data_IF_185331114054
#
_entry.id   IF_185331114054
#
_cell.length_a   1.000
_cell.length_b   1.000
_cell.length_c   1.000
_cell.angle_alpha   90.00
_cell.angle_beta   90.00
_cell.angle_gamma   90.00
#
_symmetry.space_group_name_H-M   'P 1'
#
loop_
_entity.id
_entity.type
_entity.pdbx_description
1 polymer ?
#
# COMPACT_ATOMS: atom_id res chain seq x y z
N UNK A 1 34.07 -30.54 15.11
CA UNK A 1 33.77 -29.51 16.14
C UNK A 1 32.15 -28.96 15.34
N UNK A 2 31.40 -28.70 14.41
CA UNK A 2 30.42 -28.64 13.90
C UNK A 2 29.16 -29.71 14.37
N UNK A 3 29.64 -30.97 14.68
CA UNK A 3 28.58 -32.43 14.72
C UNK A 3 28.21 -32.01 16.05
N UNK A 4 29.16 -31.53 16.85
CA UNK A 4 28.88 -31.32 18.26
C UNK A 4 27.74 -29.99 18.73
N UNK A 5 28.23 -29.28 17.81
CA UNK A 5 27.09 -27.75 17.93
C UNK A 5 26.21 -27.67 17.04
N UNK A 6 25.85 -29.08 16.59
CA UNK A 6 24.37 -29.52 15.58
C UNK A 6 23.83 -30.07 16.73
N UNK A 7 24.51 -31.10 17.51
CA UNK A 7 23.78 -32.10 18.64
C UNK A 7 23.56 -31.15 19.58
N UNK A 8 23.86 -29.80 20.27
CA UNK A 8 23.40 -29.12 21.36
C UNK A 8 22.43 -28.62 21.09
N UNK A 9 22.56 -27.58 20.09
CA UNK A 9 21.39 -27.08 19.10
C UNK A 9 19.82 -28.31 18.84
N UNK A 10 20.33 -28.94 18.60
CA UNK A 10 18.85 -29.99 18.22
C UNK A 10 18.48 -30.03 19.77
N UNK A 11 18.86 -30.47 20.83
CA UNK A 11 18.71 -30.45 22.56
C UNK A 11 17.96 -29.51 22.93
N UNK A 12 17.54 -28.38 22.44
CA UNK A 12 17.39 -27.08 23.15
C UNK A 12 15.93 -26.71 22.74
N UNK A 13 15.22 -26.87 23.78
CA UNK A 13 13.56 -27.12 24.09
C UNK A 13 13.23 -26.03 24.09
N UNK A 14 13.54 -24.47 24.11
CA UNK A 14 12.99 -23.42 24.37
C UNK A 14 13.99 -22.05 23.99
N UNK A 15 12.95 -21.32 23.53
CA UNK A 15 13.83 -20.02 23.08
C UNK A 15 13.69 -20.15 21.39
N UNK A 16 14.66 -19.19 20.50
CA UNK A 16 14.60 -19.62 19.08
C UNK A 16 15.91 -19.88 18.99
N UNK A 17 15.93 -20.60 17.68
CA UNK A 17 17.31 -21.45 17.01
C UNK A 17 16.90 -20.86 15.44
N UNK A 18 17.99 -19.98 14.76
CA UNK A 18 18.54 -19.95 13.80
C UNK A 18 19.99 -20.34 12.92
N UNK A 19 20.04 -21.22 11.99
CA UNK A 19 21.07 -21.78 11.76
C UNK A 19 21.86 -22.05 12.83
N UNK A 20 23.10 -22.01 13.68
CA UNK A 20 24.26 -22.02 14.44
C UNK A 20 23.92 -21.18 15.61
N UNK A 21 22.96 -19.95 15.69
CA UNK A 21 22.50 -18.72 16.63
C UNK A 21 21.95 -19.48 17.70
N UNK A 22 21.60 -19.46 18.38
CA UNK A 22 20.65 -19.48 19.83
C UNK A 22 20.01 -18.09 20.59
N UNK A 23 19.29 -17.96 20.82
CA UNK A 23 18.49 -17.00 21.58
C UNK A 23 17.47 -16.82 22.83
N UNK A 24 17.80 -16.43 23.87
CA UNK A 24 16.98 -16.85 24.70
C UNK A 24 15.35 -16.44 24.45
N UNK A 25 14.21 -17.15 25.43
CA UNK A 25 13.36 -16.45 25.02
C UNK A 25 12.67 -15.14 25.30
N UNK A 26 13.57 -14.90 25.92
CA UNK A 26 13.61 -13.03 26.30
C UNK A 26 14.54 -11.65 24.76
N UNK A 27 15.26 -13.01 24.36
CA UNK A 27 15.73 -12.53 23.02
C UNK A 27 15.67 -12.36 21.72
N UNK A 28 13.70 -12.06 22.06
CA UNK A 28 13.35 -11.80 20.65
C UNK A 28 13.71 -10.95 19.35
N UNK A 29 14.54 -9.84 20.23
CA UNK A 29 14.74 -8.60 19.18
C UNK A 29 16.21 -9.17 18.85
N UNK A 30 16.79 -9.42 19.51
CA UNK A 30 18.20 -10.33 19.05
C UNK A 30 18.28 -11.42 17.55
N UNK A 31 16.89 -12.55 17.96
CA UNK A 31 16.62 -13.19 17.07
C UNK A 31 16.40 -12.74 15.67
N UNK A 32 15.29 -11.72 15.65
CA UNK A 32 14.67 -10.80 14.65
C UNK A 32 16.08 -10.07 13.86
N UNK A 33 16.77 -9.73 14.73
CA UNK A 33 18.23 -8.86 14.03
C UNK A 33 19.14 -9.98 13.44
N UNK A 34 19.21 -11.51 13.64
CA UNK A 34 19.80 -12.21 13.41
C UNK A 34 19.57 -12.57 11.49
N UNK A 35 18.60 -12.31 11.68
CA UNK A 35 17.53 -12.56 10.10
C UNK A 35 18.11 -10.95 9.11
N UNK A 36 18.05 -12.21 7.55
CA UNK A 36 18.22 -10.90 6.84
C UNK A 36 16.63 -10.87 6.01
N UNK A 37 16.31 -9.53 5.89
CA UNK A 37 15.23 -9.18 5.23
C UNK A 37 15.09 -7.70 5.44
N UNK A 38 13.70 -7.56 5.25
CA UNK A 38 13.11 -5.83 5.17
C UNK A 38 12.75 -5.97 6.34
N UNK A 39 12.51 -4.78 7.22
CA UNK A 39 11.66 -4.46 8.57
C UNK A 39 10.13 -4.86 8.62
N UNK A 40 9.47 -4.81 7.45
CA UNK A 40 8.32 -5.63 7.12
C UNK A 40 8.20 -6.80 7.14
N UNK A 41 9.43 -7.59 6.45
CA UNK A 41 9.61 -8.74 6.54
C UNK A 41 9.16 -9.45 8.29
N UNK A 42 10.15 -8.76 8.55
CA UNK A 42 10.97 -8.99 10.32
C UNK A 42 9.61 -8.86 10.88
N UNK A 43 8.96 -7.49 10.96
CA UNK A 43 7.26 -7.61 11.50
C UNK A 43 6.81 -8.88 11.35
N UNK A 44 6.91 -9.15 10.12
CA UNK A 44 5.64 -10.47 9.69
C UNK A 44 5.99 -11.85 10.25
N UNK A 45 7.35 -11.87 10.75
CA UNK A 45 7.77 -13.06 11.28
C UNK A 45 7.49 -12.65 13.24
N UNK A 46 7.37 -11.57 13.20
CA UNK A 46 7.76 -11.38 14.51
C UNK A 46 5.90 -11.55 15.10
N UNK A 47 5.04 -10.99 14.29
CA UNK A 47 3.29 -11.27 14.28
C UNK A 47 2.69 -12.58 14.27
N UNK A 48 3.72 -13.74 13.69
CA UNK A 48 3.59 -14.83 13.72
C UNK A 48 3.67 -15.68 15.16
N UNK A 49 5.32 -15.03 15.40
CA UNK A 49 5.67 -15.80 16.74
C UNK A 49 4.62 -15.69 18.14
N UNK A 50 4.00 -13.80 17.93
CA UNK A 50 2.93 -14.11 18.62
C UNK A 50 1.41 -14.67 18.52
N UNK A 51 1.31 -15.39 17.83
CA UNK A 51 0.28 -16.55 17.30
C UNK A 51 1.18 -17.45 17.28
N UNK A 52 2.31 -17.94 17.75
CA UNK A 52 2.14 -19.41 18.12
C UNK A 52 2.23 -19.89 19.65
N UNK A 53 1.18 -21.07 19.61
CA UNK A 53 0.84 -21.75 20.68
C UNK A 53 1.72 -22.97 21.10
N UNK A 54 2.63 -23.15 20.63
CA UNK A 54 3.84 -24.40 20.53
C UNK A 54 5.25 -24.32 19.99
N UNK A 55 6.27 -24.75 19.99
CA UNK A 55 7.30 -24.68 19.19
C UNK A 55 7.25 -25.32 17.71
N UNK A 56 8.26 -24.90 16.78
CA UNK A 56 8.10 -24.93 15.45
C UNK A 56 9.12 -25.05 14.93
N UNK A 57 9.33 -26.00 13.82
CA UNK A 57 10.55 -25.92 12.94
C UNK A 57 10.11 -25.51 11.35
N UNK A 58 10.96 -24.80 11.16
CA UNK A 58 10.77 -24.12 9.12
C UNK A 58 12.62 -25.13 8.99
N UNK A 59 12.30 -25.62 8.00
CA UNK A 59 13.10 -26.37 7.08
C UNK A 59 13.63 -25.76 5.82
N UNK A 60 14.77 -25.92 5.51
CA UNK A 60 14.97 -25.51 3.90
C UNK A 60 14.27 -25.95 3.27
N UNK A 61 14.33 -26.91 3.41
CA UNK A 61 13.08 -27.55 1.78
C UNK A 61 11.72 -27.20 2.03
N UNK A 62 11.58 -26.26 2.90
CA UNK A 62 10.42 -25.13 3.38
C UNK A 62 8.98 -26.25 3.99
N UNK A 63 9.61 -27.58 4.06
CA UNK A 63 8.29 -28.18 5.22
C UNK A 63 8.70 -27.45 6.61
N UNK A 64 7.70 -27.17 7.33
CA UNK A 64 7.13 -26.72 8.90
C UNK A 64 6.61 -28.11 9.32
N UNK A 65 6.92 -28.04 10.42
CA UNK A 65 6.48 -29.11 11.30
C UNK A 65 6.57 -28.54 13.25
N UNK A 66 5.20 -28.47 13.32
CA UNK A 66 4.96 -28.06 14.48
C UNK A 66 5.60 -29.51 15.89
N UNK A 67 6.07 -28.94 16.94
CA UNK A 67 6.73 -29.42 17.83
C UNK A 67 6.17 -30.03 19.24
N UNK A 68 6.56 -30.27 20.01
CA UNK A 68 5.44 -31.02 21.20
C UNK A 68 6.76 -30.18 22.21
N UNK A 69 7.50 -29.40 21.68
CA UNK A 69 8.91 -28.06 22.92
C UNK A 69 8.20 -26.69 22.27
N UNK A 70 8.71 -25.97 23.19
CA UNK A 70 8.07 -24.39 23.05
C UNK A 70 9.39 -23.73 22.25
N UNK A 71 10.33 -24.73 21.62
CA UNK A 71 11.19 -23.83 21.10
C UNK A 71 10.86 -23.50 19.45
N UNK A 72 10.93 -22.06 18.84
CA UNK A 72 11.23 -21.92 17.37
C UNK A 72 12.32 -22.28 16.75
N UNK A 73 12.85 -22.59 15.86
CA UNK A 73 13.79 -23.40 15.12
C UNK A 73 13.31 -23.20 13.44
N UNK A 74 14.34 -21.99 12.77
CA UNK A 74 14.70 -21.81 10.97
C UNK A 74 15.89 -22.04 10.76
N UNK A 75 16.03 -22.94 10.24
CA UNK A 75 17.41 -23.59 9.44
C UNK A 75 17.91 -22.59 8.62
N UNK A 76 17.01 -21.63 7.74
CA UNK A 76 17.36 -20.69 6.93
C UNK A 76 17.34 -19.26 7.55
N UNK A 77 18.40 -18.23 7.52
CA UNK A 77 18.41 -16.53 8.46
C UNK A 77 17.60 -16.22 7.47
N UNK A 78 17.43 -15.94 6.14
CA UNK A 78 16.43 -15.11 5.72
C UNK A 78 15.30 -15.36 5.75
N UNK A 79 14.39 -13.96 6.10
CA UNK A 79 13.68 -13.76 6.00
C UNK A 79 12.35 -14.63 5.11
N UNK A 80 12.59 -14.13 3.56
CA UNK A 80 11.40 -14.75 2.31
C UNK A 80 11.43 -16.12 2.38
N UNK A 81 12.12 -17.05 2.67
CA UNK A 81 12.22 -18.37 2.64
C UNK A 81 11.24 -19.09 3.51
N UNK A 82 11.58 -18.07 5.03
CA UNK A 82 10.75 -18.64 6.26
C UNK A 82 9.73 -18.07 5.52
N UNK A 83 9.03 -17.06 5.33
CA UNK A 83 7.42 -16.54 5.24
C UNK A 83 6.98 -17.35 4.07
N UNK A 84 7.75 -17.49 2.96
CA UNK A 84 7.19 -18.46 1.99
C UNK A 84 6.75 -19.72 2.79
N UNK A 85 7.31 -20.69 3.43
CA UNK A 85 6.79 -21.92 4.18
C UNK A 85 5.62 -21.58 5.63
N UNK A 86 5.84 -20.57 6.25
CA UNK A 86 4.48 -19.89 6.85
C UNK A 86 3.39 -19.44 6.33
N UNK A 87 3.59 -18.76 5.03
CA UNK A 87 2.35 -18.14 4.70
C UNK A 87 1.16 -19.27 4.59
N UNK A 88 1.35 -20.40 3.68
CA UNK A 88 0.23 -20.90 3.66
C UNK A 88 -0.91 -21.04 5.56
N UNK A 89 -0.02 -21.39 6.47
CA UNK A 89 -0.48 -21.17 7.60
C UNK A 89 -0.81 -20.01 8.12
N UNK A 90 -0.26 -19.12 8.19
CA UNK A 90 -0.51 -17.71 8.99
C UNK A 90 -0.39 -16.38 7.94
N UNK A 91 -0.29 -16.38 6.70
CA UNK A 91 -0.35 -15.46 5.90
C UNK A 91 -1.73 -14.56 6.70
N UNK A 92 -2.90 -15.02 6.72
CA UNK A 92 -3.88 -14.15 7.12
C UNK A 92 -3.75 -13.60 8.88
N UNK A 93 -2.95 -14.64 9.45
CA UNK A 93 -2.67 -13.88 10.82
C UNK A 93 -1.49 -12.79 10.86
N UNK A 94 -1.00 -12.73 9.92
CA UNK A 94 0.17 -11.82 9.15
C UNK A 94 -0.83 -10.55 8.96
N UNK A 95 -1.45 -11.11 7.87
CA UNK A 95 -2.47 -9.64 7.73
C UNK A 95 -3.22 -8.87 8.21
N UNK A 96 -3.88 -9.83 9.37
CA UNK A 96 -4.77 -9.35 10.12
C UNK A 96 -3.96 -8.53 11.07
N UNK A 97 -3.05 -8.73 11.79
CA UNK A 97 -2.05 -8.55 12.63
C UNK A 97 -1.24 -7.15 12.55
N UNK A 98 -0.69 -7.25 11.21
CA UNK A 98 0.14 -5.73 11.00
C UNK A 98 -0.83 -4.67 10.55
N UNK A 99 -2.36 -5.18 9.61
CA UNK A 99 -2.58 -4.12 8.52
C UNK A 99 -4.16 -4.02 8.88
N UNK A 100 -4.90 -4.52 9.83
CA UNK A 100 -5.99 -4.70 10.65
C UNK A 100 -6.91 -5.25 9.48
N UNK A 101 -7.09 -6.03 8.68
CA UNK A 101 -7.48 -6.44 7.64
C UNK A 101 -8.75 -7.38 8.18
N UNK A 102 -9.88 -7.13 7.72
CA UNK A 102 -10.50 -8.39 7.61
C UNK A 102 -10.83 -9.54 7.45
N UNK A 103 -11.28 -10.37 7.58
CA UNK A 103 -11.38 -11.99 7.21
C UNK A 103 -11.31 -12.14 5.45
N UNK A 104 -12.20 -11.54 4.82
CA UNK A 104 -12.94 -11.38 3.89
C UNK A 104 -11.47 -10.96 3.11
N UNK A 105 -11.00 -9.53 3.24
CA UNK A 105 -9.87 -8.88 2.32
C UNK A 105 -8.64 -10.18 3.10
N UNK A 106 -8.42 -10.41 4.09
CA UNK A 106 -7.21 -11.17 4.17
C UNK A 106 -6.91 -12.13 3.38
N UNK A 107 -7.85 -12.91 2.95
CA UNK A 107 -8.41 -14.42 2.11
C UNK A 107 -8.22 -13.61 0.54
N UNK A 108 -8.64 -12.93 0.26
CA UNK A 108 -8.44 -12.36 -0.88
C UNK A 108 -7.13 -12.12 -1.48
N UNK A 109 -6.06 -11.70 -0.48
CA UNK A 109 -4.63 -10.70 -0.22
C UNK A 109 -3.96 -12.25 -0.42
N UNK A 110 -3.97 -13.05 0.92
CA UNK A 110 -3.57 -14.49 0.53
C UNK A 110 -3.31 -15.57 -0.81
N UNK A 111 -4.76 -15.49 -1.32
CA UNK A 111 -5.10 -15.83 -2.48
C UNK A 111 -3.87 -15.39 -3.63
N UNK A 112 -4.35 -13.63 -4.10
CA UNK A 112 -3.64 -13.01 -4.77
C UNK A 112 -2.47 -12.99 -5.09
N UNK A 113 -1.37 -13.62 -3.76
CA UNK A 113 0.24 -13.72 -3.42
C UNK A 113 -0.01 -14.51 -3.55
N UNK A 114 -0.78 -16.17 -3.24
CA UNK A 114 -0.27 -17.38 -3.68
C UNK A 114 0.33 -17.50 -5.72
N UNK A 115 -0.69 -16.71 -6.23
CA UNK A 115 -0.43 -16.96 -7.70
C UNK A 115 0.38 -16.00 -7.95
N UNK A 116 0.91 -14.55 -7.62
CA UNK A 116 2.04 -14.09 -8.57
C UNK A 116 3.29 -14.47 -8.34
N UNK A 117 3.60 -15.19 -7.02
CA UNK A 117 5.00 -15.40 -7.05
C UNK A 117 5.99 -14.56 -6.51
N UNK A 118 5.51 -13.41 -6.10
CA UNK A 118 6.01 -12.57 -5.26
C UNK A 118 6.49 -12.41 -4.45
N UNK A 119 8.12 -11.76 -4.39
CA UNK A 119 9.10 -11.64 -3.44
C UNK A 119 8.05 -10.56 -2.04
N UNK A 120 8.65 -11.45 -0.68
CA UNK A 120 7.77 -11.17 0.57
C UNK A 120 7.94 -9.73 0.80
N UNK A 121 9.43 -8.72 0.71
CA UNK A 121 9.94 -7.55 0.76
C UNK A 121 8.99 -6.79 -0.09
N UNK A 122 9.00 -6.86 -1.39
CA UNK A 122 8.54 -6.56 -1.98
C UNK A 122 6.77 -6.35 -2.07
N UNK A 123 6.01 -7.43 -1.80
CA UNK A 123 5.00 -7.48 -1.83
C UNK A 123 4.28 -6.84 -0.36
N UNK A 124 4.76 -7.10 0.79
CA UNK A 124 4.29 -6.34 1.75
C UNK A 124 4.63 -4.65 2.29
N UNK A 125 5.97 -4.55 1.28
CA UNK A 125 6.22 -2.45 1.07
C UNK A 125 5.18 -2.04 0.13
N UNK A 126 4.74 -2.86 -0.90
CA UNK A 126 3.27 -2.30 -1.84
C UNK A 126 2.25 -2.88 -1.24
N UNK A 127 1.93 -3.91 -0.50
CA UNK A 127 0.45 -3.93 0.32
C UNK A 127 0.42 -2.40 1.57
N UNK A 128 1.69 -1.96 2.10
CA UNK A 128 1.61 -1.21 3.21
C UNK A 128 1.21 0.32 2.47
N UNK A 129 2.13 0.38 1.04
CA UNK A 129 2.12 1.50 0.45
C UNK A 129 0.37 2.03 -0.47
N UNK A 130 -0.11 0.28 -0.61
CA UNK A 130 -1.47 0.59 -1.36
C UNK A 130 -2.30 0.51 -0.01
N UNK A 131 -2.66 0.52 1.33
CA UNK A 131 -3.47 0.72 2.13
C UNK A 131 -3.28 2.25 2.48
N UNK A 132 -1.85 2.57 3.00
CA UNK A 132 -2.04 3.99 3.55
C UNK A 132 -2.32 4.87 2.36
N UNK A 133 -2.32 4.53 1.16
CA UNK A 133 -3.05 5.14 -0.18
C UNK A 133 -4.44 5.18 -0.05
N UNK A 134 -5.00 3.74 0.68
CA UNK A 134 -6.75 4.00 0.38
C UNK A 134 -6.81 4.58 2.09
N UNK A 135 -6.01 4.54 2.87
CA UNK A 135 -6.60 5.05 3.93
C UNK A 135 -6.82 7.06 3.83
N UNK A 136 -5.50 7.39 3.02
CA UNK A 136 -5.47 8.96 2.86
C UNK A 136 -6.97 8.98 1.78
N UNK A 137 -7.15 8.32 1.06
CA UNK A 137 -8.44 8.37 -0.62
C UNK A 137 -9.66 8.17 0.40
N UNK A 138 -9.61 7.83 1.52
CA UNK A 138 -10.79 7.58 2.06
C UNK A 138 -11.44 8.74 3.13
N UNK A 139 -10.52 9.67 2.79
CA UNK A 139 -11.06 10.89 3.78
C UNK A 139 -11.44 11.86 2.39
N UNK A 140 -11.41 11.59 1.23
CA UNK A 140 -12.63 12.63 0.47
C UNK A 140 -13.73 12.66 0.58
N UNK A 141 -14.45 13.31 0.64
CA UNK A 141 -16.12 13.62 0.81
C UNK A 141 -17.08 13.01 0.27
N UNK A 142 -16.39 12.37 -0.74
CA UNK A 142 -17.50 11.61 -2.22
C UNK A 142 -16.54 10.33 -2.40
N UNK A 143 -17.58 9.48 -3.13
CA UNK A 143 -16.77 8.71 -3.95
C UNK A 143 -16.39 9.09 -5.44
N UNK A 144 -15.72 8.46 -6.21
CA UNK A 144 -15.65 8.69 -7.44
C UNK A 144 -16.84 8.39 -8.16
N UNK A 145 -17.67 7.67 -8.52
CA UNK A 145 -18.67 7.66 -9.11
C UNK A 145 -20.08 8.27 -8.38
N UNK A 146 -19.91 9.23 -7.43
CA UNK A 146 -21.01 9.73 -7.43
C UNK A 146 -21.41 10.86 -7.95
N UNK A 147 -19.45 11.35 -8.51
CA UNK A 147 -19.50 12.39 -9.46
C UNK A 147 -20.11 12.88 -10.80
N UNK A 148 -20.73 13.85 -11.34
CA UNK A 148 -21.15 14.47 -12.60
C UNK A 148 -19.75 14.34 -13.15
N UNK A 149 -20.09 14.52 -14.64
CA UNK A 149 -18.69 14.81 -15.79
C UNK A 149 -18.72 16.39 -15.26
N UNK A 150 -17.89 16.85 -15.15
CA UNK A 150 -16.17 16.53 -15.56
C UNK A 150 -15.77 16.46 -14.47
N UNK A 151 -16.58 16.95 -13.05
CA UNK A 151 -15.70 16.87 -11.35
C UNK A 151 -15.23 15.27 -11.11
N UNK A 152 -15.87 14.20 -12.15
CA UNK A 152 -15.42 12.52 -11.74
C UNK A 152 -13.75 12.38 -12.36
N UNK A 153 -14.04 13.43 -13.51
CA UNK A 153 -12.31 13.59 -13.94
C UNK A 153 -11.54 14.57 -12.76
N UNK A 154 -11.98 14.78 -12.48
CA UNK A 154 -11.02 16.02 -11.94
C UNK A 154 -10.15 15.43 -10.28
N UNK A 155 -11.45 14.36 -9.81
CA UNK A 155 -11.04 13.46 -8.43
C UNK A 155 -10.78 12.15 -9.17
N UNK A 156 -11.09 11.43 -10.03
CA UNK A 156 -10.06 10.23 -10.49
C UNK A 156 -8.34 10.68 -10.90
N UNK A 157 -8.49 12.20 -11.16
CA UNK A 157 -6.77 12.82 -11.21
C UNK A 157 -6.11 12.79 -10.24
N UNK A 158 -7.22 13.68 -9.03
CA UNK A 158 -6.62 13.32 -7.53
C UNK A 158 -6.25 12.10 -7.16
N UNK A 159 -6.91 11.17 -6.96
CA UNK A 159 -7.13 9.77 -6.20
C UNK A 159 -5.74 9.48 -6.67
N UNK A 160 -5.67 9.10 -8.33
CA UNK A 160 -4.58 8.94 -9.17
C UNK A 160 -3.06 9.44 -8.66
N UNK A 161 -2.73 10.64 -8.97
CA UNK A 161 -1.96 12.10 -8.89
C UNK A 161 -1.51 11.39 -7.20
N UNK A 162 -2.37 10.79 -6.41
CA UNK A 162 -1.97 10.55 -4.60
C UNK A 162 -1.20 9.33 -4.66
N UNK A 163 -1.87 8.12 -4.95
CA UNK A 163 -1.70 6.93 -5.15
C UNK A 163 -0.25 6.52 -6.31
N UNK A 164 -0.13 7.43 -7.59
CA UNK A 164 1.17 6.49 -8.25
C UNK A 164 1.62 8.11 -8.51
N UNK A 165 1.59 9.67 -8.10
CA UNK A 165 2.66 10.96 -8.19
C UNK A 165 1.66 11.24 -9.45
N UNK A 166 1.38 12.82 -9.99
CA UNK A 166 1.51 13.67 -10.73
C UNK A 166 2.05 13.35 -12.19
N UNK A 167 2.94 12.36 -12.19
CA UNK A 167 3.34 11.94 -13.81
C UNK A 167 2.49 10.79 -13.92
N UNK A 168 2.03 10.26 -13.67
CA UNK A 168 1.05 8.86 -13.82
C UNK A 168 -0.45 9.68 -14.19
N UNK A 169 -0.71 10.61 -14.05
CA UNK A 169 -2.00 11.12 -14.34
C UNK A 169 -2.27 11.78 -16.18
N UNK A 170 -0.95 12.14 -16.65
CA UNK A 170 -0.94 12.87 -17.69
C UNK A 170 -1.30 12.01 -18.93
N UNK A 171 -1.30 10.47 -18.84
CA UNK A 171 -2.03 9.04 -19.76
C UNK A 171 -3.02 9.20 -19.67
N UNK A 172 -4.14 9.29 -18.27
CA UNK A 172 -5.44 9.58 -18.09
C UNK A 172 -5.87 10.95 -18.64
N UNK A 173 -4.92 11.90 -17.94
CA UNK A 173 -5.70 13.30 -18.83
C UNK A 173 -5.77 13.53 -20.49
N UNK A 174 -4.83 12.94 -20.70
CA UNK A 174 -4.97 12.86 -22.37
C UNK A 174 -6.17 11.96 -22.93
N UNK A 175 -6.68 10.95 -22.12
CA UNK A 175 -7.95 10.27 -22.75
C UNK A 175 -9.45 11.10 -22.62
N UNK A 176 -9.52 12.05 -21.67
CA UNK A 176 -10.64 12.56 -21.70
C UNK A 176 -11.65 12.92 -23.07
N UNK A 177 -12.81 13.00 -23.03
CA UNK A 177 -13.77 13.11 -24.28
C UNK A 177 -14.54 14.31 -23.66
N UNK A 178 -15.19 15.16 -24.52
CA UNK A 178 -15.91 16.38 -24.29
C UNK A 178 -15.41 17.47 -23.19
N UNK A 179 -16.55 17.20 -21.76
CA UNK A 179 -16.25 18.08 -20.86
C UNK A 179 -14.44 17.20 -20.05
N UNK A 180 -14.70 15.73 -20.02
CA UNK A 180 -13.50 15.80 -19.20
C UNK A 180 -12.07 15.87 -20.19
N UNK A 181 -12.26 16.06 -21.37
CA UNK A 181 -11.11 16.40 -22.18
C UNK A 181 -10.29 17.67 -21.32
N UNK A 182 -11.69 18.58 -21.57
CA UNK A 182 -11.37 20.03 -21.00
C UNK A 182 -10.95 19.92 -19.29
N UNK A 183 -11.57 19.25 -18.64
CA UNK A 183 -10.98 19.12 -17.56
C UNK A 183 -9.09 18.53 -17.26
N UNK A 184 -8.62 17.69 -18.13
CA UNK A 184 -7.77 16.73 -18.81
C UNK A 184 -6.58 17.94 -18.93
N UNK A 185 -7.28 18.82 -19.64
CA UNK A 185 -6.63 20.19 -20.17
C UNK A 185 -6.21 21.05 -19.12
N UNK A 186 -7.40 21.14 -18.02
CA UNK A 186 -7.37 22.35 -16.87
C UNK A 186 -6.34 21.59 -15.62
N UNK A 187 -6.07 19.93 -15.74
CA UNK A 187 -4.97 19.31 -14.96
C UNK A 187 -3.46 19.69 -15.58
N UNK A 188 -3.26 19.34 -16.70
CA UNK A 188 -1.85 19.62 -17.35
C UNK A 188 -1.68 20.75 -17.03
N UNK A 189 -2.07 22.14 -17.02
CA UNK A 189 -1.98 23.31 -17.11
C UNK A 189 -1.72 23.66 -15.48
N UNK A 190 -2.53 22.88 -14.32
CA UNK A 190 -1.89 23.01 -13.37
C UNK A 190 -0.64 22.60 -12.98
N UNK A 191 -0.26 21.49 -13.43
CA UNK A 191 0.95 20.92 -13.11
C UNK A 191 2.63 21.37 -14.07
N UNK A 192 2.03 22.50 -14.69
CA UNK A 192 3.38 22.62 -16.28
C UNK A 192 3.67 21.66 -16.93
N UNK A 193 2.23 20.42 -17.35
CA UNK A 193 2.99 19.46 -18.09
C UNK A 193 2.16 19.63 -20.15
N UNK A 194 2.12 20.58 -20.57
CA UNK A 194 1.34 21.12 -20.96
C UNK A 194 1.69 21.06 -22.49
N UNK A 195 3.78 20.96 -22.69
CA UNK A 195 4.57 21.50 -23.51
C UNK A 195 4.29 20.79 -24.89
N UNK A 196 4.24 18.86 -24.82
CA UNK A 196 4.24 18.16 -25.28
C UNK A 196 3.12 18.00 -25.68
N UNK A 197 1.73 18.30 -25.55
CA UNK A 197 0.26 17.76 -25.06
C UNK A 197 -0.63 18.99 -25.83
N UNK A 198 -0.13 19.92 -25.74
CA UNK A 198 -0.88 21.25 -26.09
C UNK A 198 -1.67 20.52 -27.76
N UNK A 199 -0.87 20.47 -28.82
CA UNK A 199 -1.47 20.02 -30.23
C UNK A 199 -2.55 19.08 -30.20
N UNK A 200 -3.24 18.37 -28.77
CA UNK A 200 -3.78 17.16 -29.02
C UNK A 200 -5.27 17.70 -28.14
N UNK A 201 -5.23 18.93 -28.03
CA UNK A 201 -6.37 19.55 -27.39
C UNK A 201 -6.64 20.75 -28.70
N UNK A 202 -7.94 20.52 -28.99
CA UNK A 202 -8.40 21.90 -29.76
C UNK A 202 -8.73 22.94 -28.90
N UNK A 203 -8.91 24.00 -29.74
CA UNK A 203 -9.17 25.43 -29.16
C UNK A 203 -10.17 25.45 -28.20
N UNK A 204 -11.09 25.30 -28.31
CA UNK A 204 -12.35 25.39 -27.65
C UNK A 204 -12.19 24.77 -26.01
N UNK A 205 -11.19 23.02 -26.27
CA UNK A 205 -11.29 22.13 -25.33
C UNK A 205 -10.15 23.33 -24.02
N UNK A 206 -9.37 23.78 -24.61
CA UNK A 206 -7.98 24.32 -24.26
C UNK A 206 -9.07 26.00 -23.22
N UNK A 207 -9.55 26.42 -24.13
CA UNK A 207 -10.48 27.69 -23.15
C UNK A 207 -11.31 27.22 -22.23
N UNK A 208 -11.98 26.54 -22.74
CA UNK A 208 -12.72 26.03 -21.65
C UNK A 208 -12.29 25.61 -20.25
N UNK A 209 -11.17 24.90 -20.26
CA UNK A 209 -10.25 23.88 -19.38
C UNK A 209 -10.00 25.08 -18.86
N UNK A 210 -9.11 25.98 -19.26
CA UNK A 210 -8.00 27.30 -19.07
C UNK A 210 -8.81 27.87 -18.09
N UNK A 211 -10.28 28.58 -18.52
CA UNK A 211 -11.41 29.18 -17.54
C UNK A 211 -11.88 28.17 -15.98
N UNK A 212 -11.24 26.80 -15.49
CA UNK A 212 -11.30 25.87 -14.62
C UNK A 212 -9.98 25.53 -14.00
N UNK A 213 -9.03 26.24 -14.45
CA UNK A 213 -7.68 25.96 -13.59
C UNK A 213 -7.44 26.74 -12.39
N UNK A 214 -7.58 27.74 -12.25
CA UNK A 214 -7.99 28.52 -11.12
C UNK A 214 -8.72 27.64 -9.61
N UNK A 215 -9.69 27.07 -10.10
CA UNK A 215 -10.49 26.23 -9.44
C UNK A 215 -9.89 24.86 -9.02
N UNK A 216 -9.09 23.70 -10.04
CA UNK A 216 -8.93 23.17 -9.92
C UNK A 216 -7.40 22.96 -9.46
N UNK A 217 -6.38 24.35 -9.69
CA UNK A 217 -5.72 24.42 -8.65
C UNK A 217 -5.51 24.23 -7.22
N UNK A 218 -6.90 24.88 -6.55
CA UNK A 218 -7.48 25.27 -5.44
C UNK A 218 -7.85 23.85 -4.63
N UNK A 219 -8.69 23.11 -5.69
CA UNK A 219 -8.81 21.39 -5.20
C UNK A 219 -7.26 20.53 -4.89
N UNK A 220 -6.47 20.98 -6.09
CA UNK A 220 -5.45 20.11 -5.83
C UNK A 220 -5.16 20.44 -4.57
N UNK A 221 -4.32 22.07 -4.57
CA UNK A 221 -3.59 22.26 -2.77
C UNK A 221 -4.26 21.55 -1.96
N UNK A 222 -5.51 21.86 -1.84
CA UNK A 222 -6.51 20.92 -0.80
C UNK A 222 -6.00 19.87 -0.27
N UNK A 223 -6.70 19.25 -1.65
CA UNK A 223 -5.98 17.58 -1.69
C UNK A 223 -4.60 17.26 -1.08
N UNK A 224 -3.41 18.18 -1.52
CA UNK A 224 -2.04 17.79 -0.67
C UNK A 224 -2.40 18.30 0.50
N UNK A 225 -3.18 19.01 0.79
CA UNK A 225 -3.15 19.61 2.76
C UNK A 225 -3.47 18.08 3.19
N UNK A 226 -4.89 17.54 2.27
CA UNK A 226 -5.28 16.36 2.91
C UNK A 226 -5.26 15.16 3.51
N UNK A 227 -4.75 14.98 2.20
CA UNK A 227 -4.05 13.40 1.91
C UNK A 227 -2.46 13.32 1.87
N UNK A 228 -1.60 14.19 1.70
CA UNK A 228 -0.19 13.86 1.62
C UNK A 228 0.08 14.74 2.99
N UNK A 229 -0.19 16.05 3.15
CA UNK A 229 0.65 16.70 4.46
C UNK A 229 -0.14 16.50 5.80
N UNK A 230 -1.86 15.33 5.59
CA UNK A 230 -2.26 15.13 7.08
C UNK A 230 -3.08 16.00 7.80
N UNK A 231 -3.37 17.39 7.21
CA UNK A 231 -4.07 18.25 7.66
C UNK A 231 -5.62 18.35 7.53
N UNK A 232 -6.13 17.86 8.50
CA UNK A 232 -7.66 17.37 8.53
C UNK A 232 -8.23 18.49 8.45
N UNK A 233 -8.48 19.85 8.78
CA UNK A 233 -8.88 21.07 8.48
C UNK A 233 -9.34 21.10 6.84
N UNK A 234 -8.10 20.77 6.15
CA UNK A 234 -8.40 20.86 4.74
C UNK A 234 -9.18 20.30 3.87
N UNK A 235 -10.04 19.04 4.46
CA UNK A 235 -11.93 18.36 3.98
C UNK A 235 -12.33 19.28 3.91
N UNK A 236 -12.53 20.97 4.65
CA UNK A 236 -13.85 21.81 4.16
C UNK A 236 -12.98 22.61 3.20
N UNK A 237 -11.72 23.20 2.97
CA UNK A 237 -11.16 23.67 1.48
C UNK A 237 -11.18 22.90 0.43
N UNK A 238 -11.18 21.70 0.42
CA UNK A 238 -11.37 20.29 -0.63
C UNK A 238 -12.76 20.39 -1.05
N UNK A 239 -13.45 20.56 -0.38
CA UNK A 239 -15.11 20.34 -0.12
C UNK A 239 -16.15 21.86 -1.04
N UNK A 240 -15.45 22.91 -0.66
CA UNK A 240 -15.36 24.32 -1.35
C UNK A 240 -14.29 24.50 -2.50
N UNK A 241 -13.72 23.95 -3.16
CA UNK A 241 -13.20 23.98 -4.43
C UNK A 241 -13.61 23.21 -5.43
N UNK A 242 -14.04 21.82 -4.88
CA UNK A 242 -15.11 21.02 -5.89
C UNK A 242 -16.52 21.48 -5.72
N UNK A 243 -17.01 22.69 -4.77
CA UNK A 243 -18.39 23.07 -5.63
C UNK A 243 -17.99 24.20 -6.21
N UNK A 244 -16.57 24.94 -6.15
CA UNK A 244 -16.28 26.33 -6.95
C UNK A 244 -15.81 25.73 -8.68
N UNK A 245 -15.42 24.40 -8.43
CA UNK A 245 -15.10 23.76 -9.87
C UNK A 245 -16.42 23.55 -10.55
N UNK A 246 -17.52 22.66 -9.95
CA UNK A 246 -18.55 22.66 -10.16
C UNK A 246 -19.23 23.55 -11.08
N UNK A 247 -19.35 24.73 -10.28
CA UNK A 247 -20.02 26.49 -10.80
C UNK A 247 -19.30 26.51 -11.88
N UNK A 248 -17.89 26.69 -11.61
CA UNK A 248 -17.06 27.30 -13.13
C UNK A 248 -17.07 26.15 -13.87
N UNK A 249 -17.27 25.10 -14.08
CA UNK A 249 -17.85 23.74 -14.83
C UNK A 249 -19.23 23.73 -15.62
N UNK A 250 -20.54 24.36 -14.40
CA UNK A 250 -21.42 24.62 -15.24
C UNK A 250 -22.05 23.10 -14.80
N UNK A 251 -21.64 22.56 -13.59
CA UNK A 251 -22.71 21.51 -12.66
C UNK A 251 -23.61 22.21 -11.68
N UNK A 252 -24.88 21.90 -12.19
CA UNK A 252 -25.30 22.50 -11.44
C UNK A 252 -26.26 21.38 -10.18
N UNK A 253 -26.21 20.44 -10.30
CA UNK A 253 -26.45 19.43 -9.28
C UNK A 253 -25.84 18.73 -8.55
N UNK A 254 -24.83 19.80 -7.85
CA UNK A 254 -23.55 19.04 -7.28
C UNK A 254 -23.96 20.10 -5.98
N UNK A 255 -24.57 19.19 -4.73
CA UNK A 255 -24.79 19.63 -3.20
C UNK A 255 -24.46 18.82 -2.19
#
# INVERSE_FOLDING_TARGET
SESCRSSILNSIEEGYVVGTSWFGDDDREGFLDCLSGTDDEKSAISVILDSLTKGIHVRSDGVVLDLDTEVVRMEESSCHPNLVSLWPKYGKTVLQGLFGLSDEASIEILERQSRRKQGFGAFLRELTESLDTEMRLSRLPWENEELPEPLRMADSLVRKAVGEGVSSTVSLARKGKGLDSSMGWAWLVVHNRTESDAWRFDETVRDKGGDWVPALQALWDAAEDLLLNDIEEAEEDYTNAMKWLAESSGVSEFY
#
